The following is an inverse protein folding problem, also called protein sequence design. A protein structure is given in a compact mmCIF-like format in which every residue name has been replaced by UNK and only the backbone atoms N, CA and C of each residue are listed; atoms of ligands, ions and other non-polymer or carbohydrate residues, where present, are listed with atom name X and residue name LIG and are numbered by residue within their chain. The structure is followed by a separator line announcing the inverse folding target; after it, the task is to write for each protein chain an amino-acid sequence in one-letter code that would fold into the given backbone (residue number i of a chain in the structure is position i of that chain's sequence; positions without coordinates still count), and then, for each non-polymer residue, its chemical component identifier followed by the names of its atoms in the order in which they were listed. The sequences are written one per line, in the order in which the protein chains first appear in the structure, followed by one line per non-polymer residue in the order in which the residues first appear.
data_IF_345156263098
#
_entry.id   IF_345156263098
#
_cell.length_a   1.000
_cell.length_b   1.000
_cell.length_c   1.000
_cell.angle_alpha   90.00
_cell.angle_beta   90.00
_cell.angle_gamma   90.00
#
_symmetry.space_group_name_H-M   'P 1'
#
loop_
_entity.id
_entity.type
_entity.pdbx_description
1 polymer ?
#
# COMPACT_ATOMS: atom_id res chain seq x y z
N UNK A 1 -4.54 1.86 37.73
CA UNK A 1 -3.17 1.27 36.83
C UNK A 1 -3.57 -0.51 36.29
N UNK A 2 -4.76 -0.29 35.18
CA UNK A 2 -4.85 -2.08 35.13
C UNK A 2 -4.06 -1.77 33.65
N UNK A 3 -3.68 -3.10 33.65
CA UNK A 3 -2.59 -3.98 33.01
C UNK A 3 -3.56 -4.26 31.96
N UNK A 4 -3.81 -3.88 30.68
CA UNK A 4 -4.66 -4.16 29.65
C UNK A 4 -3.84 -5.65 29.33
N UNK A 5 -4.18 -6.57 29.45
CA UNK A 5 -4.41 -8.21 28.66
C UNK A 5 -3.61 -8.18 27.33
N UNK A 6 -2.48 -8.63 26.80
CA UNK A 6 -2.46 -9.13 25.37
C UNK A 6 -3.26 -9.60 25.01
N UNK A 7 -3.53 -8.42 23.75
CA UNK A 7 -4.66 -8.88 22.68
C UNK A 7 -4.34 -10.54 22.30
N UNK A 8 -5.99 -11.16 22.46
CA UNK A 8 -5.67 -13.08 22.38
C UNK A 8 -4.84 -13.15 20.40
N UNK A 9 -3.62 -14.09 20.68
CA UNK A 9 -3.60 -14.52 18.88
C UNK A 9 -4.93 -15.18 18.44
N UNK A 10 -4.06 -15.31 17.40
CA UNK A 10 -5.46 -15.73 16.58
C UNK A 10 -5.43 -17.43 16.96
N UNK A 11 -5.94 -18.33 16.96
CA UNK A 11 -6.05 -19.98 17.11
C UNK A 11 -5.24 -20.26 16.16
N UNK A 12 -4.27 -21.35 16.35
CA UNK A 12 -3.40 -22.26 14.91
C UNK A 12 -4.41 -22.65 14.04
N UNK A 13 -5.67 -23.01 14.10
CA UNK A 13 -6.55 -22.92 12.90
C UNK A 13 -6.99 -21.85 11.88
N UNK A 14 -6.37 -21.13 12.29
CA UNK A 14 -6.13 -19.31 11.35
C UNK A 14 -5.08 -19.40 10.93
N UNK A 15 -3.75 -19.98 10.56
CA UNK A 15 -2.71 -20.05 10.27
C UNK A 15 -2.50 -21.23 9.56
N UNK A 16 -2.20 -20.57 8.44
CA UNK A 16 -1.94 -21.39 7.14
C UNK A 16 -0.87 -22.47 7.82
N UNK A 17 -1.27 -24.00 7.15
CA UNK A 17 -0.60 -24.97 7.73
C UNK A 17 0.68 -25.16 7.76
N UNK A 18 1.24 -25.41 8.98
CA UNK A 18 3.13 -25.22 8.67
C UNK A 18 3.55 -26.52 8.14
N UNK A 19 2.93 -26.95 7.20
CA UNK A 19 3.36 -28.26 6.56
C UNK A 19 3.71 -28.10 5.19
N UNK A 20 4.15 -26.59 4.54
CA UNK A 20 4.52 -26.14 3.89
C UNK A 20 6.27 -24.92 3.96
N UNK A 21 6.60 -25.27 4.86
CA UNK A 21 7.86 -25.07 5.59
C UNK A 21 9.18 -25.79 4.41
N UNK A 22 9.33 -25.64 3.71
CA UNK A 22 9.88 -25.44 2.95
C UNK A 22 10.76 -24.47 2.69
N UNK A 23 12.42 -25.05 2.65
CA UNK A 23 13.36 -23.98 2.85
C UNK A 23 12.50 -22.49 1.95
N UNK A 24 13.19 -22.01 2.04
CA UNK A 24 12.95 -20.15 1.82
C UNK A 24 13.48 -20.53 0.38
N UNK A 25 12.77 -20.59 -0.88
CA UNK A 25 12.83 -20.60 -2.13
C UNK A 25 13.97 -20.23 -2.68
N UNK A 26 15.43 -20.42 -2.87
CA UNK A 26 16.29 -19.51 -3.29
C UNK A 26 15.50 -18.33 -4.43
N UNK A 27 14.39 -18.26 -5.08
CA UNK A 27 13.93 -17.26 -5.56
C UNK A 27 13.09 -16.08 -4.71
N UNK A 28 13.26 -16.46 -3.30
CA UNK A 28 12.91 -15.21 -2.62
C UNK A 28 14.10 -14.73 -1.76
N UNK A 29 15.45 -14.98 -2.17
CA UNK A 29 16.59 -13.74 -2.07
C UNK A 29 16.52 -12.62 -2.48
N UNK A 30 17.04 -11.45 -1.93
CA UNK A 30 16.48 -9.98 -2.73
C UNK A 30 17.58 -9.90 -3.91
N UNK A 31 16.74 -9.89 -4.92
CA UNK A 31 17.66 -9.52 -6.53
C UNK A 31 18.29 -8.20 -5.75
N UNK A 32 19.36 -7.97 -5.99
CA UNK A 32 20.34 -6.64 -6.35
C UNK A 32 19.63 -5.30 -6.34
N UNK A 33 18.05 -5.22 -7.13
CA UNK A 33 17.41 -4.32 -7.57
C UNK A 33 15.61 -4.35 -6.36
N UNK A 34 15.49 -5.11 -5.49
CA UNK A 34 14.21 -5.34 -4.63
C UNK A 34 14.83 -4.17 -3.45
N UNK A 35 14.17 -3.43 -3.14
CA UNK A 35 14.28 -2.72 -2.07
C UNK A 35 13.78 -2.93 -0.86
N UNK A 36 12.02 -3.32 -1.19
CA UNK A 36 11.32 -3.83 0.18
C UNK A 36 10.42 -4.93 -0.41
N UNK A 37 10.38 -6.43 0.53
CA UNK A 37 9.36 -7.32 0.20
C UNK A 37 8.82 -7.65 1.39
N UNK A 38 7.64 -8.71 0.85
CA UNK A 38 7.15 -8.94 2.49
C UNK A 38 6.65 -10.67 1.75
N UNK A 39 6.96 -11.54 3.05
CA UNK A 39 6.26 -12.97 2.58
C UNK A 39 5.36 -13.56 3.53
N UNK A 40 4.36 -13.54 2.82
CA UNK A 40 3.38 -14.13 3.38
C UNK A 40 2.59 -13.19 4.55
N UNK A 41 2.65 -11.76 4.47
CA UNK A 41 2.32 -10.92 5.43
C UNK A 41 0.81 -10.74 5.68
N UNK A 42 0.21 -10.90 7.01
CA UNK A 42 -0.42 -10.97 7.47
C UNK A 42 -0.88 -9.90 8.38
N UNK A 43 -2.38 -9.52 8.98
CA UNK A 43 -2.69 -8.76 10.28
C UNK A 43 -4.02 -9.29 9.71
N UNK A 44 -4.63 -9.82 11.19
CA UNK A 44 -5.83 -10.03 11.43
C UNK A 44 -6.19 -9.38 13.01
N UNK A 45 -7.34 -8.32 13.41
CA UNK A 45 -7.50 -7.41 13.92
C UNK A 45 -8.66 -8.33 14.62
N UNK A 46 -8.54 -8.37 16.43
CA UNK A 46 -9.67 -9.11 17.45
C UNK A 46 -11.22 -8.30 16.84
N UNK A 47 -12.21 -9.17 16.25
CA UNK A 47 -13.73 -7.90 16.67
C UNK A 47 -14.15 -8.27 17.90
N UNK A 48 -14.48 -6.92 18.72
CA UNK A 48 -14.84 -7.02 20.26
C UNK A 48 -15.42 -7.67 20.11
N UNK A 49 -15.82 -8.34 21.37
CA UNK A 49 -16.83 -9.70 22.10
C UNK A 49 -17.35 -9.00 22.58
N UNK A 50 -18.81 -9.25 22.16
CA UNK A 50 -19.81 -8.96 22.51
C UNK A 50 -20.32 -9.99 24.11
N UNK A 51 -20.89 -9.54 25.17
CA UNK A 51 -21.03 -10.14 26.18
C UNK A 51 -21.15 -11.71 26.45
N UNK A 52 -22.06 -11.89 25.32
CA UNK A 52 -22.16 -13.78 25.19
C UNK A 52 -21.63 -14.13 23.65
N UNK A 53 -20.73 -13.58 22.97
CA UNK A 53 -19.96 -14.70 22.25
C UNK A 53 -18.91 -15.62 22.55
N UNK A 54 -19.21 -16.72 22.09
CA UNK A 54 -18.60 -17.89 22.70
C UNK A 54 -17.13 -17.92 22.13
N UNK A 55 -17.14 -17.28 20.72
CA UNK A 55 -15.93 -17.55 20.24
C UNK A 55 -15.25 -15.75 19.53
N UNK A 56 -13.96 -15.96 19.46
CA UNK A 56 -13.08 -14.92 19.27
C UNK A 56 -13.06 -15.01 17.22
N UNK A 57 -13.97 -13.83 17.02
CA UNK A 57 -13.88 -13.26 15.95
C UNK A 57 -12.37 -12.33 15.10
N UNK A 58 -11.98 -12.71 14.23
CA UNK A 58 -10.95 -11.78 13.47
C UNK A 58 -11.07 -10.88 12.11
N UNK A 59 -10.98 -9.82 11.76
CA UNK A 59 -11.50 -9.09 10.85
C UNK A 59 -9.73 -9.59 9.77
N UNK A 60 -9.29 -10.13 8.88
CA UNK A 60 -9.06 -10.55 8.03
C UNK A 60 -8.33 -9.35 6.85
N UNK A 61 -7.29 -8.38 7.92
CA UNK A 61 -7.77 -7.06 6.94
C UNK A 61 -6.44 -7.29 5.97
N UNK A 62 -5.50 -8.36 5.87
CA UNK A 62 -4.00 -8.50 5.06
C UNK A 62 -3.92 -10.32 5.30
N UNK A 63 -3.71 -10.83 4.39
CA UNK A 63 -4.18 -12.20 4.30
C UNK A 63 -3.05 -12.89 3.57
N UNK A 64 -1.94 -12.97 3.79
CA UNK A 64 -0.97 -14.38 3.12
C UNK A 64 -0.25 -13.36 1.94
N UNK A 65 -0.31 -12.34 2.14
CA UNK A 65 0.64 -11.07 1.05
C UNK A 65 2.00 -11.41 0.67
N UNK A 66 2.52 -11.75 -0.08
CA UNK A 66 3.86 -11.67 -1.04
C UNK A 66 3.39 -10.75 -1.86
N UNK A 67 4.41 -9.51 -1.65
CA UNK A 67 5.17 -8.59 -3.25
C UNK A 67 6.20 -8.46 -3.04
N UNK A 68 6.88 -7.74 -3.87
CA UNK A 68 8.60 -7.13 -3.93
C UNK A 68 8.52 -5.66 -4.60
N UNK A 69 8.67 -4.84 -4.41
CA UNK A 69 8.85 -3.00 -4.64
C UNK A 69 10.81 -2.96 -4.80
N UNK A 70 11.02 -3.17 -6.17
CA UNK A 70 12.34 -2.30 -6.48
C UNK A 70 12.79 -0.95 -6.28
N UNK A 71 13.89 -1.08 -6.04
CA UNK A 71 14.55 -0.25 -6.07
C UNK A 71 14.11 1.23 -7.24
N UNK A 72 14.13 2.56 -6.87
CA UNK A 72 13.49 3.42 -8.23
C UNK A 72 12.34 3.12 -9.10
N UNK A 73 11.78 2.05 -8.26
CA UNK A 73 10.16 1.81 -8.98
C UNK A 73 9.14 2.32 -8.17
N UNK A 74 7.96 2.23 -8.94
CA UNK A 74 6.57 2.48 -8.21
C UNK A 74 6.00 1.02 -8.37
N UNK A 75 5.46 0.30 -7.17
CA UNK A 75 4.23 -0.54 -7.16
C UNK A 75 2.73 0.23 -6.82
N UNK A 76 1.92 0.15 -8.02
CA UNK A 76 0.85 0.39 -7.51
C UNK A 76 0.10 -0.40 -6.68
N UNK A 77 -0.68 0.00 -5.73
CA UNK A 77 -1.84 -1.60 -4.70
C UNK A 77 -3.05 -0.18 -5.28
N UNK A 78 -4.10 -1.84 -5.83
CA UNK A 78 -5.54 -0.95 -6.33
C UNK A 78 -6.13 -2.02 -5.73
N UNK A 79 -7.86 -1.92 -5.71
CA UNK A 79 -8.68 -2.68 -4.99
C UNK A 79 -9.68 -1.49 -4.32
N UNK A 80 -10.63 -2.13 -4.10
CA UNK A 80 -12.07 -1.75 -3.97
C UNK A 80 -11.37 -1.38 -2.13
N UNK A 81 -12.84 -0.15 -1.80
CA UNK A 81 -12.59 0.80 -0.33
C UNK A 81 -12.52 -0.95 0.54
N UNK A 82 -11.72 -0.79 1.71
CA UNK A 82 -12.05 -1.81 2.70
C UNK A 82 -10.86 -3.62 2.60
N UNK A 83 -10.34 -3.29 1.39
CA UNK A 83 -9.80 -4.83 0.66
C UNK A 83 -8.22 -4.94 1.59
N UNK A 84 -7.49 -4.31 2.37
CA UNK A 84 -6.61 -3.53 3.20
C UNK A 84 -5.39 -2.93 2.76
N UNK A 85 -5.56 -2.48 1.77
CA UNK A 85 -3.87 -1.54 0.92
C UNK A 85 -3.77 -0.72 2.55
N UNK A 86 -4.38 -0.26 2.93
CA UNK A 86 -3.94 1.41 4.02
C UNK A 86 -2.79 0.33 5.02
N UNK A 87 -3.69 -0.60 5.67
CA UNK A 87 -2.90 -1.92 6.24
C UNK A 87 -2.00 -2.27 5.83
N UNK A 88 -1.85 -2.76 4.90
CA UNK A 88 -0.57 -3.48 3.68
C UNK A 88 0.63 -2.23 3.74
N UNK A 89 0.41 -1.16 3.84
CA UNK A 89 1.37 0.00 3.81
C UNK A 89 2.01 0.42 5.06
N UNK A 90 0.57 0.19 5.87
CA UNK A 90 1.30 0.62 7.47
C UNK A 90 2.02 -1.00 7.72
N UNK A 91 1.88 -2.13 7.46
CA UNK A 91 2.47 -3.30 7.94
C UNK A 91 3.97 -3.01 7.24
N UNK A 92 3.78 -2.90 5.95
CA UNK A 92 5.47 -2.51 5.34
C UNK A 92 6.10 -1.78 6.11
N UNK A 93 5.96 -0.35 6.78
CA UNK A 93 6.35 0.20 7.62
C UNK A 93 6.60 0.50 9.04
N UNK A 94 6.29 -1.12 9.42
CA UNK A 94 5.74 -1.76 10.70
C UNK A 94 5.17 0.00 11.48
N UNK A 95 4.89 0.44 11.22
CA UNK A 95 3.60 1.44 12.10
C UNK A 95 2.55 0.43 12.40
N UNK A 96 2.26 -0.93 12.07
CA UNK A 96 1.48 -2.06 12.97
C UNK A 96 2.14 -3.06 12.67
N UNK A 97 2.22 -4.14 13.88
CA UNK A 97 2.58 -5.21 14.04
C UNK A 97 1.98 -6.54 13.09
N UNK A 98 2.41 -7.09 12.15
CA UNK A 98 1.65 -8.51 11.54
C UNK A 98 1.61 -8.82 12.93
N UNK A 99 0.40 -10.18 12.19
CA UNK A 99 -0.08 -11.39 12.86
C UNK A 99 0.91 -12.52 12.49
N UNK A 100 1.67 -12.53 11.39
CA UNK A 100 2.37 -13.74 10.98
C UNK A 100 2.79 -13.08 9.52
N UNK A 101 4.13 -13.74 9.07
CA UNK A 101 4.80 -13.24 7.55
C UNK A 101 6.37 -12.37 8.26
N UNK A 102 6.27 -12.09 7.22
CA UNK A 102 8.13 -11.35 7.06
C UNK A 102 7.42 -9.86 6.00
N UNK A 103 8.25 -8.94 6.58
CA UNK A 103 8.53 -7.70 5.87
C UNK A 103 10.17 -7.60 5.67
N UNK A 104 10.93 -7.51 4.66
CA UNK A 104 11.95 -7.21 4.18
C UNK A 104 12.71 -5.75 3.65
N UNK A 105 13.17 -5.22 4.30
CA UNK A 105 13.83 -3.60 3.83
C UNK A 105 15.38 -3.95 3.03
N UNK A 106 15.45 -3.77 1.98
CA UNK A 106 16.92 -4.22 1.58
C UNK A 106 17.48 -5.36 2.26
N UNK A 107 16.84 -6.56 2.14
CA UNK A 107 16.90 -8.07 2.59
C UNK A 107 17.32 -7.79 4.36
N UNK A 108 17.16 -7.14 5.21
CA UNK A 108 17.04 -7.51 6.31
C UNK A 108 15.77 -7.37 6.61
N UNK A 109 15.02 -8.36 7.92
CA UNK A 109 13.82 -8.77 8.35
C UNK A 109 14.05 -7.65 9.50
N UNK A 110 12.46 -6.95 9.17
CA UNK A 110 12.01 -5.78 9.99
C UNK A 110 11.23 -6.49 11.31
N UNK A 111 10.23 -7.73 11.16
CA UNK A 111 9.67 -7.87 11.97
C UNK A 111 9.95 -8.19 13.65
N UNK A 112 11.37 -8.98 13.96
CA UNK A 112 11.96 -9.03 14.96
C UNK A 112 12.37 -8.09 15.54
N UNK A 113 12.75 -6.73 14.82
CA UNK A 113 13.41 -5.64 15.73
C UNK A 113 12.43 -4.44 16.39
N UNK A 114 12.97 -4.34 17.83
CA UNK A 114 12.48 -3.84 18.46
C UNK A 114 12.58 -2.02 18.45
N UNK A 115 11.67 -1.56 19.18
CA UNK A 115 11.64 0.05 18.04
C UNK A 115 12.72 1.07 17.77
N UNK A 116 13.93 0.70 19.00
CA UNK A 116 15.33 1.08 18.83
C UNK A 116 16.03 1.01 17.86
N UNK A 117 16.09 -0.40 17.29
CA UNK A 117 16.40 -0.88 15.85
C UNK A 117 15.54 -0.33 14.66
N UNK A 118 14.35 -0.22 14.85
CA UNK A 118 13.49 -0.03 13.70
C UNK A 118 13.85 1.73 13.37
N UNK A 119 14.20 2.84 14.58
CA UNK A 119 14.19 4.17 14.48
C UNK A 119 14.98 4.40 13.12
N UNK A 120 16.65 4.19 12.88
CA UNK A 120 17.44 4.58 12.04
C UNK A 120 16.59 4.12 10.65
N UNK A 121 15.87 2.65 10.66
CA UNK A 121 15.09 2.10 9.55
C UNK A 121 14.06 3.30 8.70
N UNK A 122 13.50 3.76 9.77
CA UNK A 122 11.97 4.82 9.91
C UNK A 122 12.25 5.39 9.02
N UNK A 123 13.90 6.34 9.45
CA UNK A 123 14.32 7.49 8.51
C UNK A 123 14.34 7.45 6.85
N UNK A 124 14.87 5.94 6.55
CA UNK A 124 14.60 5.50 5.33
C UNK A 124 13.04 5.34 4.47
N UNK A 125 12.09 5.27 5.47
CA UNK A 125 10.78 4.81 5.13
C UNK A 125 9.74 5.53 5.35
N UNK A 126 9.08 5.91 4.80
CA UNK A 126 8.36 7.37 5.54
C UNK A 126 6.93 7.01 4.23
N UNK A 127 5.95 7.95 5.02
CA UNK A 127 4.50 7.58 4.11
C UNK A 127 4.10 8.94 4.17
N UNK A 128 3.16 9.28 2.60
CA UNK A 128 2.08 10.28 2.78
C UNK A 128 1.01 10.01 2.88
N UNK A 129 0.04 10.41 3.65
CA UNK A 129 -1.21 10.57 3.85
C UNK A 129 -1.63 10.74 3.33
N UNK A 130 -3.71 9.78 3.41
CA UNK A 130 -4.80 9.91 2.43
C UNK A 130 -5.13 11.54 2.27
N UNK A 131 -5.46 12.02 4.49
CA UNK A 131 -5.95 12.92 4.46
C UNK A 131 -5.03 13.92 5.32
N UNK A 132 -4.82 14.98 4.18
CA UNK A 132 -4.20 16.01 4.64
C UNK A 132 -4.38 16.79 5.56
N UNK A 133 -5.44 17.32 5.98
CA UNK A 133 -6.31 18.05 6.98
C UNK A 133 -5.81 17.33 8.45
N UNK A 134 -6.04 15.74 8.53
CA UNK A 134 -5.50 15.56 9.81
C UNK A 134 -4.22 14.64 9.99
N UNK A 135 -3.24 14.33 8.91
CA UNK A 135 -2.16 14.26 8.53
C UNK A 135 -1.34 15.51 9.37
N UNK A 136 -1.64 16.68 9.58
CA UNK A 136 -0.73 17.97 9.82
C UNK A 136 -1.39 18.68 11.40
N UNK A 137 -0.49 18.50 12.28
CA UNK A 137 -0.75 18.96 13.67
C UNK A 137 -1.24 20.58 13.50
N UNK A 138 -2.38 21.27 13.24
CA UNK A 138 -2.94 22.48 13.05
C UNK A 138 -2.17 23.21 14.17
N UNK A 139 -1.88 23.57 15.05
CA UNK A 139 -1.27 24.02 16.26
C UNK A 139 0.20 24.08 15.68
N UNK A 140 0.90 23.65 15.03
CA UNK A 140 2.41 23.94 14.87
C UNK A 140 2.65 24.39 13.90
N UNK A 141 3.33 25.43 13.54
CA UNK A 141 3.72 26.03 11.82
C UNK A 141 3.97 24.67 10.98
N UNK A 142 4.27 25.43 9.41
CA UNK A 142 4.91 24.65 8.89
C UNK A 142 6.64 24.36 9.10
N UNK A 143 7.10 25.27 9.52
CA UNK A 143 8.58 25.02 9.97
C UNK A 143 8.41 24.27 10.78
N UNK A 144 7.69 24.08 12.16
CA UNK A 144 7.70 22.66 12.89
C UNK A 144 7.31 21.62 12.48
N UNK A 145 6.48 21.15 11.73
CA UNK A 145 5.85 20.60 11.07
C UNK A 145 7.08 19.21 10.36
N UNK A 146 7.54 19.93 9.18
CA UNK A 146 8.22 19.30 8.37
C UNK A 146 9.89 19.59 9.04
N UNK A 147 9.87 20.42 10.29
CA UNK A 147 11.34 20.31 10.89
C UNK A 147 11.69 19.05 11.99
N UNK A 148 10.29 18.93 12.21
CA UNK A 148 10.39 17.86 13.23
C UNK A 148 11.30 16.91 13.14
N UNK A 149 11.10 16.37 11.71
CA UNK A 149 11.64 15.02 11.55
C UNK A 149 13.24 15.42 11.58
N UNK A 150 13.78 16.32 10.98
CA UNK A 150 14.77 16.73 10.43
C UNK A 150 15.75 16.87 12.39
N UNK A 151 14.58 17.42 13.40
CA UNK A 151 15.17 17.72 14.75
C UNK A 151 15.15 15.85 15.60
N UNK A 152 14.36 15.32 15.40
CA UNK A 152 14.41 13.74 15.85
C UNK A 152 15.78 13.12 15.38
N UNK A 153 16.10 13.17 14.10
CA UNK A 153 16.83 12.75 13.52
C UNK A 153 18.76 13.32 13.54
N UNK A 154 18.19 14.52 14.43
CA UNK A 154 19.26 15.55 14.36
C UNK A 154 19.99 15.79 13.13
N UNK A 155 19.21 15.91 12.01
CA UNK A 155 20.22 16.04 10.41
C UNK A 155 20.62 17.21 10.66
N UNK A 156 20.10 19.02 11.32
CA UNK A 156 20.30 19.80 11.52
C UNK A 156 21.58 19.88 12.21
N UNK A 157 22.83 20.91 12.61
CA UNK A 157 23.47 20.92 13.39
C UNK A 157 23.13 22.58 14.09
N UNK A 158 23.10 23.24 13.56
CA UNK A 158 22.21 24.66 14.30
C UNK A 158 21.16 25.33 13.29
N UNK A 159 20.12 26.01 14.02
CA UNK A 159 18.92 26.34 13.74
C UNK A 159 18.89 27.18 12.59
N UNK A 160 19.86 27.64 11.90
CA UNK A 160 20.13 28.51 10.23
C UNK A 160 20.20 27.65 9.84
N UNK A 161 20.53 26.19 9.67
CA UNK A 161 21.23 24.97 9.17
C UNK A 161 19.61 24.29 8.82
N UNK A 162 18.85 24.15 9.86
CA UNK A 162 17.34 23.86 10.19
C UNK A 162 16.72 24.67 9.01
N UNK A 163 16.58 26.13 9.31
CA UNK A 163 15.77 26.71 8.49
C UNK A 163 16.14 26.90 6.84
N UNK A 164 17.26 26.87 6.81
CA UNK A 164 18.08 26.27 5.23
C UNK A 164 17.06 25.29 4.64
N UNK A 165 17.21 24.31 5.13
CA UNK A 165 16.97 22.90 4.43
C UNK A 165 15.69 22.70 4.72
N UNK A 166 14.61 23.40 5.76
CA UNK A 166 13.32 23.23 5.61
C UNK A 166 12.97 24.50 4.41
N UNK A 167 13.65 25.45 3.76
CA UNK A 167 13.34 26.27 3.09
C UNK A 167 13.34 25.35 1.33
N UNK A 168 14.73 25.08 1.53
CA UNK A 168 15.25 24.12 0.13
C UNK A 168 13.83 22.86 -0.05
N UNK A 169 13.59 21.70 1.26
CA UNK A 169 12.49 21.14 1.23
C UNK A 169 11.05 21.92 0.45
N UNK A 170 11.15 23.18 0.82
CA UNK A 170 9.91 23.96 0.35
C UNK A 170 9.54 24.11 -0.74
N UNK A 171 10.88 24.76 -1.54
CA UNK A 171 11.04 24.60 -2.94
C UNK A 171 10.82 23.52 -3.73
N UNK A 172 11.47 22.64 -3.02
CA UNK A 172 11.55 21.18 -3.99
C UNK A 172 9.85 21.00 -4.29
N UNK A 173 8.68 21.56 -3.45
CA UNK A 173 7.52 20.81 -3.44
C UNK A 173 6.82 22.28 -3.85
N UNK A 174 7.36 23.43 -4.71
CA UNK A 174 6.57 24.73 -5.13
C UNK A 174 6.25 25.36 -4.45
N UNK A 175 6.50 25.37 -2.91
CA UNK A 175 5.90 26.24 -1.37
C UNK A 175 6.88 27.01 -1.92
N UNK A 176 6.88 28.66 -1.61
CA UNK A 176 7.69 29.73 -0.79
C UNK A 176 8.22 29.70 0.27
N UNK A 177 8.72 30.18 0.67
CA UNK A 177 9.70 30.15 2.02
C UNK A 177 9.23 31.04 3.26
N UNK A 178 8.13 31.63 2.50
CA UNK A 178 7.30 33.03 3.73
C UNK A 178 6.12 31.52 4.10
N UNK A 179 5.59 30.75 3.82
CA UNK A 179 5.23 29.78 4.30
C UNK A 179 5.80 29.01 6.00
N UNK A 180 6.63 28.64 5.69
CA UNK A 180 6.91 28.87 6.97
C UNK A 180 6.52 28.92 8.25
N UNK A 181 6.67 29.78 8.64
CA UNK A 181 5.74 30.25 10.08
C UNK A 181 3.76 30.48 9.70
N UNK A 182 3.55 29.79 8.55
CA UNK A 182 1.77 29.51 8.69
C UNK A 182 1.51 28.79 9.37
N UNK A 183 0.32 28.65 9.63
CA UNK A 183 -0.52 27.62 9.78
C UNK A 183 -1.01 26.43 9.34
N UNK A 184 -1.47 25.25 9.22
CA UNK A 184 -2.01 24.83 8.11
C UNK A 184 -3.63 25.20 7.26
N UNK A 185 -4.35 25.45 8.62
CA UNK A 185 -5.19 26.03 7.97
C UNK A 185 -5.32 27.36 7.10
N UNK A 186 -4.25 27.86 6.67
CA UNK A 186 -4.29 28.97 5.81
C UNK A 186 -4.06 28.39 5.03
N UNK A 187 -3.70 27.01 4.42
CA UNK A 187 -3.79 26.48 3.14
C UNK A 187 -4.98 25.61 2.81
N UNK A 188 -4.56 25.70 1.05
CA UNK A 188 -5.80 25.09 0.19
C UNK A 188 -5.53 23.39 0.78
N UNK A 189 -5.95 22.11 0.19
CA UNK A 189 -5.29 21.08 0.13
C UNK A 189 -4.63 20.24 -0.44
N UNK A 190 -4.07 21.13 -1.41
CA UNK A 190 -3.11 20.63 -2.29
C UNK A 190 -1.80 20.97 -1.87
N UNK A 191 -1.86 22.76 -1.29
CA UNK A 191 -0.68 22.83 -0.91
C UNK A 191 -0.30 22.44 0.88
N UNK A 192 -1.42 22.12 1.62
CA UNK A 192 -1.29 21.24 2.55
C UNK A 192 -0.75 19.69 2.02
N UNK A 193 -1.29 19.23 1.02
CA UNK A 193 -0.34 17.76 0.52
C UNK A 193 0.56 17.80 0.55
N UNK A 194 1.21 18.88 -0.21
CA UNK A 194 3.10 19.31 -0.64
C UNK A 194 3.31 19.62 0.56
N UNK A 195 2.59 19.94 1.66
CA UNK A 195 3.18 19.94 2.99
C UNK A 195 4.32 18.94 3.37
N UNK A 196 2.78 17.93 3.62
CA UNK A 196 3.07 16.43 3.75
C UNK A 196 3.89 15.60 3.26
N UNK A 197 3.99 15.73 1.32
CA UNK A 197 5.37 15.47 1.07
C UNK A 197 6.57 16.34 1.47
N UNK A 198 6.41 17.05 1.45
CA UNK A 198 8.17 18.00 2.43
C UNK A 198 8.42 17.31 3.67
N UNK A 199 7.42 17.05 4.64
CA UNK A 199 7.64 16.65 5.68
C UNK A 199 8.41 15.02 5.85
N UNK A 200 7.75 14.31 4.44
CA UNK A 200 8.18 12.45 4.14
C UNK A 200 9.76 12.89 3.88
N UNK A 201 9.75 13.72 2.95
CA UNK A 201 11.48 13.87 2.29
C UNK A 201 12.20 14.77 3.26
N UNK A 202 11.45 15.21 4.35
CA UNK A 202 12.82 15.99 5.23
C UNK A 202 14.08 15.23 6.31
N UNK A 203 13.62 13.57 6.26
CA UNK A 203 14.74 12.56 6.29
C UNK A 203 15.72 11.93 5.19
N UNK A 204 15.35 12.40 3.65
CA UNK A 204 15.87 11.89 2.74
C UNK A 204 15.73 10.53 2.82
N UNK A 205 14.48 10.12 2.54
CA UNK A 205 13.69 8.09 2.69
C UNK A 205 14.30 7.83 1.26
N UNK A 206 14.40 6.28 1.13
CA UNK A 206 14.91 5.85 -0.20
C UNK A 206 13.21 5.04 -0.54
N UNK A 207 11.81 4.79 0.55
CA UNK A 207 11.09 4.65 0.03
C UNK A 207 10.09 5.34 0.60
N UNK A 208 8.57 5.54 -0.08
CA UNK A 208 7.59 6.05 0.09
C UNK A 208 6.82 5.26 0.06
N UNK A 209 5.54 4.98 1.66
CA UNK A 209 4.51 4.88 0.83
C UNK A 209 3.31 5.57 0.68
N UNK A 210 2.48 5.63 -0.76
CA UNK A 210 1.63 7.05 -0.99
C UNK A 210 0.53 6.41 -0.35
N UNK A 211 0.00 6.55 0.44
CA UNK A 211 -1.48 5.87 0.86
C UNK A 211 -2.32 7.52 0.28
N UNK A 212 -3.33 6.73 -0.49
CA UNK A 212 -4.23 7.55 -1.00
C UNK A 212 -4.18 9.25 -1.12
N UNK A 213 -2.92 9.42 -2.00
CA UNK A 213 -1.99 10.69 -1.57
C UNK A 213 -2.99 11.81 -2.46
N UNK A 214 -4.25 11.59 -2.90
CA UNK A 214 -4.45 13.01 -3.69
C UNK A 214 -6.33 12.57 -4.24
N UNK A 215 -6.86 11.38 -3.02
CA UNK A 215 -8.02 11.16 -3.05
C UNK A 215 -8.86 12.27 -2.54
N UNK A 216 -8.67 13.26 -1.71
CA UNK A 216 -9.41 14.37 -1.46
C UNK A 216 -9.22 15.76 -1.69
N UNK A 217 -8.57 15.79 -3.17
CA UNK A 217 -8.26 17.31 -3.99
C UNK A 217 -8.75 17.02 -4.99
N UNK A 218 -9.32 17.70 -5.80
CA UNK A 218 -9.73 18.61 -6.76
C UNK A 218 -8.72 17.79 -8.15
N UNK A 219 -9.53 17.80 -9.12
CA UNK A 219 -8.78 17.14 -10.47
C UNK A 219 -7.84 17.33 -11.00
N UNK A 220 -7.69 19.08 -10.78
CA UNK A 220 -6.30 19.78 -11.63
C UNK A 220 -5.52 19.53 -10.65
N UNK A 221 -5.92 19.62 -9.12
CA UNK A 221 -4.78 19.59 -8.06
C UNK A 221 -3.96 18.20 -8.30
N UNK A 222 -4.72 17.09 -8.08
CA UNK A 222 -4.59 15.58 -8.32
C UNK A 222 -3.61 15.42 -9.53
N UNK A 223 -3.69 15.84 -10.57
CA UNK A 223 -2.64 16.28 -11.67
C UNK A 223 -1.28 16.64 -11.75
N UNK A 224 -1.48 17.99 -10.68
CA UNK A 224 -0.07 18.36 -10.22
C UNK A 224 0.73 17.83 -9.15
N UNK A 225 0.09 17.09 -7.99
CA UNK A 225 0.57 16.46 -7.30
C UNK A 225 1.44 15.02 -7.65
N UNK A 226 0.76 14.20 -8.46
CA UNK A 226 1.36 12.92 -9.66
C UNK A 226 2.20 13.40 -10.24
N UNK A 227 2.60 14.75 -11.23
CA UNK A 227 3.65 15.04 -11.53
C UNK A 227 4.90 15.25 -10.56
N UNK A 228 4.43 15.95 -9.67
CA UNK A 228 5.51 16.49 -8.45
C UNK A 228 6.07 15.09 -7.71
N UNK A 229 5.13 14.09 -7.73
CA UNK A 229 5.69 12.90 -7.39
C UNK A 229 6.61 11.89 -8.32
N UNK A 230 6.06 11.99 -9.44
CA UNK A 230 6.67 11.60 -10.48
C UNK A 230 8.58 12.42 -10.60
N UNK A 231 8.33 13.77 -10.70
CA UNK A 231 9.67 14.78 -10.64
C UNK A 231 10.51 14.29 -9.27
N UNK A 232 9.88 14.07 -8.27
CA UNK A 232 10.93 13.78 -7.06
C UNK A 232 11.32 12.75 -7.07
N UNK A 233 10.63 11.41 -8.01
CA UNK A 233 11.17 10.00 -8.21
C UNK A 233 12.23 10.01 -8.86
N UNK A 234 12.54 11.04 -10.42
CA UNK A 234 13.18 11.06 -11.11
C UNK A 234 14.42 11.46 -10.06
N UNK A 235 14.30 12.63 -9.74
CA UNK A 235 15.43 13.56 -9.32
C UNK A 235 16.08 12.69 -7.81
N UNK A 236 15.76 12.29 -7.29
CA UNK A 236 16.08 11.54 -5.97
C UNK A 236 16.22 10.15 -5.84
N UNK A 237 15.94 9.29 -6.93
CA UNK A 237 16.09 7.98 -7.08
C UNK A 237 15.01 7.06 -5.99
N UNK A 238 13.43 7.84 -5.68
CA UNK A 238 12.81 7.02 -4.79
C UNK A 238 11.90 6.10 -5.47
N UNK A 239 12.09 4.88 -4.53
CA UNK A 239 10.64 3.97 -4.59
C UNK A 239 9.51 3.96 -3.95
N UNK A 240 8.36 3.85 -4.30
CA UNK A 240 7.09 3.94 -4.07
C UNK A 240 5.89 2.53 -3.74
N UNK A 241 5.54 3.16 -3.05
CA UNK A 241 4.21 1.90 -2.82
C UNK A 241 2.89 2.89 -3.05
N UNK A 242 2.24 2.64 -4.15
CA UNK A 242 1.06 3.73 -4.46
C UNK A 242 0.16 3.25 -4.42
N UNK A 243 -1.12 3.71 -3.21
CA UNK A 243 -2.10 3.30 -3.03
C UNK A 243 -3.03 4.14 -3.77
N UNK A 244 -4.18 3.54 -4.71
CA UNK A 244 -5.29 4.26 -4.71
C UNK A 244 -6.05 3.55 -5.47
N UNK A 245 -7.62 4.10 -5.32
CA UNK A 245 -8.62 3.99 -6.37
C UNK A 245 -9.11 3.97 -7.39
N UNK A 246 -8.06 5.39 -8.23
CA UNK A 246 -7.87 5.77 -9.15
C UNK A 246 -6.85 4.87 -10.12
N UNK A 247 -7.42 3.71 -10.89
CA UNK A 247 -6.94 3.25 -11.97
C UNK A 247 -6.46 3.84 -13.21
N UNK A 248 -6.71 4.82 -13.40
CA UNK A 248 -5.88 5.68 -13.95
C UNK A 248 -4.36 6.46 -13.86
N UNK A 249 -4.70 6.58 -12.57
CA UNK A 249 -3.69 7.25 -11.73
C UNK A 249 -2.59 6.49 -11.40
N UNK A 250 -2.97 5.53 -11.25
CA UNK A 250 -1.66 4.27 -10.77
C UNK A 250 -1.23 3.29 -12.84
N UNK A 251 -2.48 3.43 -13.66
CA UNK A 251 -1.87 3.03 -14.61
C UNK A 251 -0.52 4.18 -15.16
N UNK A 252 -0.52 5.67 -14.77
CA UNK A 252 0.35 6.44 -15.38
C UNK A 252 1.80 6.36 -14.36
N UNK A 253 1.72 6.38 -12.63
CA UNK A 253 2.39 6.46 -12.30
C UNK A 253 3.32 4.73 -11.78
N UNK A 254 2.61 3.87 -11.95
CA UNK A 254 3.10 2.56 -11.73
C UNK A 254 3.97 1.86 -12.51
N UNK A 255 4.78 1.41 -12.25
CA UNK A 255 5.84 0.12 -13.25
C UNK A 255 5.35 -1.39 -13.05
N UNK A 256 4.68 -1.33 -11.72
CA UNK A 256 3.76 -2.76 -11.53
C UNK A 256 3.06 -2.36 -11.01
N UNK A 257 1.80 -3.46 -11.09
CA UNK A 257 0.36 -2.95 -10.30
C UNK A 257 -0.29 -4.57 -10.17
N UNK A 258 -0.62 -4.49 -8.44
CA UNK A 258 -0.87 -5.85 -7.73
C UNK A 258 -2.38 -4.62 -7.42
N UNK A 259 -3.24 -6.12 -8.10
CA UNK A 259 -4.38 -5.94 -7.35
C UNK A 259 -4.71 -7.03 -6.27
N UNK A 260 -5.72 -6.09 -5.25
CA UNK A 260 -5.87 -6.91 -4.09
C UNK A 260 -7.35 -6.90 -3.80
N UNK A 261 -7.73 -7.93 -3.51
CA UNK A 261 -9.63 -7.85 -2.74
C UNK A 261 -9.73 -8.73 -1.61
N UNK A 262 -10.49 -8.69 -0.88
CA UNK A 262 -10.39 -9.41 1.16
C UNK A 262 -8.89 -9.42 1.22
N UNK A 263 -8.22 -8.77 1.45
CA UNK A 263 -6.94 -8.96 2.24
C UNK A 263 -5.64 -9.79 1.06
N UNK A 264 -6.41 -10.16 -0.20
CA UNK A 264 -5.14 -11.14 -0.76
C UNK A 264 -4.76 -10.24 -2.41
N UNK A 265 -3.74 -10.57 -2.99
CA UNK A 265 -3.45 -10.14 -4.29
C UNK A 265 -3.96 -11.04 -5.14
N UNK A 266 -4.76 -10.79 -6.05
CA UNK A 266 -5.77 -11.60 -7.07
C UNK A 266 -4.71 -11.76 -8.05
N UNK A 267 -3.80 -10.52 -8.60
CA UNK A 267 -3.41 -10.79 -9.78
C UNK A 267 -2.53 -9.76 -9.80
N UNK A 268 -1.01 -9.88 -10.57
CA UNK A 268 0.24 -8.81 -10.31
C UNK A 268 1.30 -8.87 -11.53
N UNK A 269 1.26 -7.52 -12.49
CA UNK A 269 1.81 -7.78 -13.61
C UNK A 269 2.60 -6.34 -13.97
N UNK A 270 3.67 -6.08 -14.95
CA UNK A 270 3.62 -5.00 -15.18
C UNK A 270 2.46 -4.05 -15.60
N UNK A 271 2.64 -2.41 -15.58
CA UNK A 271 1.86 -1.44 -15.52
C UNK A 271 0.94 -1.75 -17.40
N UNK A 272 2.00 -1.75 -18.13
CA UNK A 272 1.67 -1.87 -19.39
C UNK A 272 0.78 -3.44 -19.77
N UNK A 273 0.88 -4.58 -19.31
CA UNK A 273 0.84 -6.18 -19.22
C UNK A 273 -0.78 -6.00 -19.04
N UNK A 274 -0.81 -5.67 -17.41
CA UNK A 274 -2.49 -5.34 -16.83
C UNK A 274 -3.06 -4.98 -17.36
N UNK A 275 -3.50 -3.36 -18.01
CA UNK A 275 -3.98 -2.42 -18.39
C UNK A 275 -4.74 -3.13 -19.63
N UNK A 276 -3.86 -3.94 -20.63
CA UNK A 276 -3.86 -4.64 -21.98
C UNK A 276 -4.71 -5.76 -21.62
N UNK A 277 -4.18 -7.02 -20.61
CA UNK A 277 -4.26 -8.46 -20.48
C UNK A 277 -4.66 -8.46 -19.08
N UNK A 278 -5.70 -8.06 -18.50
CA UNK A 278 -6.19 -8.41 -17.14
C UNK A 278 -6.43 -10.14 -17.47
N UNK A 279 -6.08 -10.88 -16.48
CA UNK A 279 -6.85 -12.49 -16.48
C UNK A 279 -7.41 -12.57 -15.62
N UNK A 280 -7.36 -12.09 -14.22
CA UNK A 280 -8.34 -11.95 -13.20
C UNK A 280 -9.68 -11.47 -13.06
N UNK A 281 -10.94 -12.26 -13.10
CA UNK A 281 -12.58 -11.79 -13.60
C UNK A 281 -12.37 -10.44 -12.83
N UNK A 282 -12.05 -9.89 -11.36
CA UNK A 282 -12.11 -8.92 -10.24
C UNK A 282 -11.07 -8.31 -11.50
N UNK A 283 -10.40 -8.01 -12.06
CA UNK A 283 -9.38 -6.74 -12.41
C UNK A 283 -10.05 -6.64 -13.82
N UNK A 284 -10.34 -7.59 -14.80
CA UNK A 284 -11.42 -7.11 -15.58
C UNK A 284 -12.72 -5.96 -15.27
N UNK A 285 -13.33 -6.55 -14.20
CA UNK A 285 -14.37 -5.73 -13.84
C UNK A 285 -14.13 -4.17 -13.28
N UNK A 286 -12.81 -4.56 -12.74
CA UNK A 286 -12.48 -2.79 -12.32
C UNK A 286 -12.01 -2.04 -13.53
N UNK A 287 -11.23 -2.66 -14.15
CA UNK A 287 -11.12 -1.83 -15.48
C UNK A 287 -11.78 -1.74 -16.47
N UNK A 288 -13.03 -2.21 -16.75
CA UNK A 288 -14.14 -2.08 -17.53
C UNK A 288 -15.08 -0.91 -17.28
N UNK A 289 -14.93 -0.31 -15.90
CA UNK A 289 -15.52 0.26 -14.89
C UNK A 289 -14.80 2.39 -14.73
N UNK A 290 -13.34 1.78 -15.77
CA UNK A 290 -12.64 2.99 -16.08
C UNK A 290 -13.14 3.55 -17.30
N UNK A 291 -13.57 5.20 -17.23
CA UNK A 291 -13.96 5.67 -18.62
C UNK A 291 -12.67 5.81 -19.32
N UNK A 292 -12.71 5.66 -20.88
CA UNK A 292 -12.21 5.90 -22.07
C UNK A 292 -12.73 7.02 -22.44
N UNK A 293 -11.39 8.13 -23.02
CA UNK A 293 -12.05 8.85 -23.51
C UNK A 293 -12.38 8.38 -24.66
N UNK A 294 -11.48 7.65 -25.28
CA UNK A 294 -11.41 7.10 -26.62
C UNK A 294 -12.62 6.20 -27.21
N UNK A 295 -14.03 6.19 -27.84
CA UNK A 295 -15.20 5.89 -27.80
C UNK A 295 -14.70 4.38 -28.54
N UNK A 296 -13.71 4.10 -28.98
CA UNK A 296 -13.62 3.03 -29.96
C UNK A 296 -12.73 1.99 -28.75
N UNK A 297 -12.25 2.28 -28.16
CA UNK A 297 -11.61 1.48 -26.74
C UNK A 297 -12.93 1.22 -25.60
N UNK A 298 -14.07 1.77 -26.08
CA UNK A 298 -15.03 1.12 -24.92
C UNK A 298 -15.33 -0.67 -24.88
N UNK A 299 -14.59 -1.08 -23.64
CA UNK A 299 -14.60 -2.23 -23.37
C UNK A 299 -16.57 -2.53 -22.68
N UNK A 300 -16.96 -3.22 -22.71
CA UNK A 300 -18.21 -3.80 -22.14
C UNK A 300 -18.24 -3.42 -21.21
N UNK A 301 -18.84 -2.72 -20.43
CA UNK A 301 -18.82 -2.83 -18.70
C UNK A 301 -19.23 -4.16 -18.13
N UNK A 302 -18.32 -4.76 -17.45
CA UNK A 302 -18.65 -5.99 -16.90
C UNK A 302 -18.86 -5.37 -14.90
N UNK A 303 -20.83 -5.52 -14.87
CA UNK A 303 -20.76 -5.63 -13.50
C UNK A 303 -20.89 -6.97 -12.43
N UNK A 304 -20.30 -5.82 -11.47
CA UNK A 304 -19.99 -7.50 -10.80
C UNK A 304 -21.17 -6.63 -9.73
N UNK A 305 -22.01 -8.49 -9.73
CA UNK A 305 -23.24 -8.78 -8.99
C UNK A 305 -22.68 -9.14 -7.74
N UNK A 306 -23.70 -8.22 -6.85
CA UNK A 306 -23.49 -8.62 -5.05
C UNK A 306 -22.24 -7.66 -4.53
N UNK A 307 -22.87 -7.80 -3.15
CA UNK A 307 -21.70 -6.92 -2.22
C UNK A 307 -20.70 -7.47 -2.12
N UNK A 308 -19.42 -6.70 -1.81
CA UNK A 308 -18.13 -7.36 -0.91
C UNK A 308 -18.67 -8.26 -0.30
N UNK A 309 -18.15 -9.64 -0.10
CA UNK A 309 -18.55 -9.88 1.49
C UNK A 309 -17.46 -9.95 2.40
N UNK A 310 -17.73 -10.37 3.91
CA UNK A 310 -17.35 -9.26 5.16
C UNK A 310 -15.85 -10.05 5.26
N UNK A 311 -14.94 -9.32 5.38
CA UNK A 311 -13.67 -9.66 6.09
C UNK A 311 -13.20 -10.27 7.09
N UNK A 312 -14.52 -10.59 8.04
CA UNK A 312 -14.66 -11.37 9.05
C UNK A 312 -15.24 -12.65 9.11
N UNK A 313 -15.42 -12.53 8.09
CA UNK A 313 -16.12 -14.30 7.50
C UNK A 313 -16.11 -14.65 6.03
N UNK A 314 -14.74 -14.28 5.73
CA UNK A 314 -14.26 -14.76 4.21
C UNK A 314 -14.93 -15.80 3.26
N UNK A 315 -15.12 -15.65 2.43
CA UNK A 315 -15.63 -17.38 1.62
C UNK A 315 -14.80 -18.19 1.47
N UNK A 316 -14.97 -19.65 1.71
CA UNK A 316 -14.37 -20.64 1.39
C UNK A 316 -13.34 -20.04 0.18
N UNK A 317 -12.35 -21.03 -0.20
CA UNK A 317 -11.67 -21.13 -1.43
C UNK A 317 -11.47 -19.99 -1.74
N UNK A 318 -11.57 -19.44 -3.56
CA UNK A 318 -11.16 -18.46 -3.58
C UNK A 318 -12.02 -17.11 -3.24
N UNK A 319 -11.73 -16.10 -2.62
CA UNK A 319 -12.62 -15.14 -1.85
C UNK A 319 -13.56 -14.43 -3.10
N UNK A 320 -12.89 -14.07 -4.30
CA UNK A 320 -13.84 -13.80 -5.02
C UNK A 320 -15.27 -14.42 -6.01
N UNK A 321 -15.31 -15.81 -5.67
CA UNK A 321 -15.86 -16.92 -6.30
C UNK A 321 -17.44 -16.52 -6.08
N UNK A 322 -18.04 -15.88 -4.84
CA UNK A 322 -19.41 -15.65 -4.83
C UNK A 322 -19.87 -14.47 -5.90
N UNK A 323 -18.94 -13.61 -6.65
CA UNK A 323 -19.12 -12.27 -6.95
C UNK A 323 -18.62 -12.75 -8.81
N UNK A 324 -17.75 -14.04 -8.80
CA UNK A 324 -17.16 -14.21 -10.27
C UNK A 324 -18.05 -14.69 -11.14
N UNK A 325 -18.60 -14.26 -12.34
CA UNK A 325 -19.20 -14.73 -13.23
C UNK A 325 -18.63 -16.26 -13.94
N UNK A 326 -17.08 -16.63 -13.23
CA UNK A 326 -17.17 -17.77 -14.09
C UNK A 326 -16.50 -18.75 -13.08
N UNK A 327 -17.09 -18.75 -12.11
CA UNK A 327 -17.06 -19.26 -10.70
C UNK A 327 -17.42 -20.63 -11.19
N UNK A 328 -16.72 -21.77 -10.80
CA UNK A 328 -17.15 -23.33 -10.92
C UNK A 328 -17.34 -24.22 -9.76
N UNK A 329 -18.67 -24.59 -9.63
CA UNK A 329 -18.93 -25.05 -7.95
C UNK A 329 -18.05 -25.85 -8.00
N UNK A 330 -17.30 -26.41 -6.70
CA UNK A 330 -16.69 -27.54 -6.25
C UNK A 330 -15.30 -27.98 -6.53
N UNK A 331 -14.87 -26.07 -7.08
CA UNK A 331 -13.49 -26.25 -7.10
C UNK A 331 -13.22 -24.52 -6.48
N UNK A 332 -13.96 -23.81 -7.15
CA UNK A 332 -13.70 -22.10 -6.72
C UNK A 332 -13.86 -21.82 -4.93
N UNK A 333 -15.17 -22.59 -5.04
CA UNK A 333 -15.95 -22.59 -3.34
C UNK A 333 -15.10 -23.10 -2.05
N UNK A 334 -14.08 -24.22 -2.80
CA UNK A 334 -13.68 -25.34 -1.90
C UNK A 334 -12.27 -24.98 -1.67
N UNK A 335 -11.20 -24.89 -2.80
CA UNK A 335 -9.59 -24.24 -2.90
C UNK A 335 -9.61 -23.22 -3.35
N UNK A 336 -8.56 -22.31 -3.07
CA UNK A 336 -8.05 -21.67 -2.73
C UNK A 336 -6.96 -20.98 -3.85
N UNK A 337 -7.24 -20.48 -5.23
CA UNK A 337 -6.12 -20.08 -5.81
C UNK A 337 -4.92 -19.58 -5.30
N UNK A 338 -3.57 -20.23 -6.03
CA UNK A 338 -2.18 -19.68 -5.90
C UNK A 338 -2.23 -18.19 -6.22
N UNK A 339 -1.02 -17.50 -5.91
CA UNK A 339 -0.87 -16.32 -7.09
C UNK A 339 0.38 -17.09 -7.52
N UNK A 340 0.41 -17.33 -8.94
CA UNK A 340 1.07 -18.26 -10.16
C UNK A 340 1.13 -17.25 -11.52
N UNK A 341 2.67 -17.17 -11.77
CA UNK A 341 3.00 -16.86 -13.19
C UNK A 341 1.69 -17.47 -13.98
N UNK A 342 1.15 -17.14 -15.31
CA UNK A 342 0.33 -17.40 -15.91
C UNK A 342 0.97 -18.09 -17.52
N UNK A 343 2.21 -17.26 -17.58
CA UNK A 343 3.14 -17.92 -18.92
C UNK A 343 4.87 -17.74 -18.10
N UNK A 344 5.48 -18.68 -17.91
CA UNK A 344 6.91 -18.53 -17.31
C UNK A 344 7.72 -17.43 -17.61
N UNK A 345 8.22 -16.72 -16.83
CA UNK A 345 8.93 -15.68 -17.12
C UNK A 345 8.34 -14.48 -17.30
N UNK A 346 6.93 -14.00 -17.85
CA UNK A 346 6.49 -13.18 -17.98
C UNK A 346 6.44 -12.31 -16.56
N UNK A 347 6.56 -12.69 -15.75
CA UNK A 347 6.37 -11.83 -14.32
C UNK A 347 4.89 -11.29 -13.89
N UNK A 348 3.58 -11.86 -15.05
CA UNK A 348 2.41 -11.56 -14.84
C UNK A 348 2.07 -12.97 -14.15
N UNK A 349 1.35 -12.62 -12.68
CA UNK A 349 1.08 -13.60 -12.03
C UNK A 349 -0.60 -13.36 -11.16
N UNK A 350 -0.95 -14.65 -11.60
CA UNK A 350 -2.76 -14.38 -11.38
C UNK A 350 -3.47 -15.51 -10.42
N UNK A 351 -3.98 -15.23 -9.36
CA UNK A 351 -4.90 -16.09 -8.28
C UNK A 351 -6.37 -16.47 -9.17
N UNK A 352 -5.94 -17.57 -10.14
CA UNK A 352 -7.65 -18.21 -10.29
C UNK A 352 -7.36 -19.30 -11.65
N UNK A 353 -8.34 -20.04 -10.56
CA UNK A 353 -8.66 -21.36 -11.53
C UNK A 353 -8.55 -21.07 -13.21
N UNK A 354 -10.02 -19.92 -13.25
CA UNK A 354 -10.36 -19.91 -14.85
C UNK A 354 -9.83 -19.01 -14.93
N UNK A 355 -8.64 -18.80 -15.68
CA UNK A 355 -7.81 -16.96 -16.01
C UNK A 355 -8.73 -16.89 -17.30
N UNK A 356 -8.90 -15.22 -17.61
CA UNK A 356 -9.15 -15.23 -19.10
C UNK A 356 -7.85 -15.18 -20.01
N UNK A 357 -7.58 -16.14 -21.19
CA UNK A 357 -6.78 -16.44 -22.11
C UNK A 357 -6.48 -15.83 -23.29
N UNK A 358 -7.95 -15.10 -23.38
CA UNK A 358 -8.38 -14.49 -24.69
C UNK A 358 -7.98 -12.85 -24.78
#
# INVERSE_FOLDING_TARGET
MSVSSPPSQPPDSLLPSSREGGPVSASMLPTSRTLVATDRLAKYFPVERGWFAREQKFVRAVDGVSLRVRKGETLGLVGESGCGKSTLGRLILRLIDPTYGRVLYDGRDLVPLGQTALRPLRRKMQVIFQDPYSSLNPRMTVKQIVGEAIRVHKLARTSDDETRMISELLDQVGLRRESMDRYPHEFSGGQRQRIGIARALAVQPEFIVCDEPISALDVSIQAQIVNLLQDLQERLGLTYLFISHDLKIVEHMSHQVCVMYLGRVVEQAYSADLYEHSFHPYTRALLSAVPFVDPSRRKLRVLLEGDVPSPIDPPSGCTFHPRCPRAEPGVCDVKAPLLAEVEPGTGHKVACFHPHLD
#
